data_IF_757123650594
#
_entry.id   IF_757123650594
#
_cell.length_a   1.000
_cell.length_b   1.000
_cell.length_c   1.000
_cell.angle_alpha   90.00
_cell.angle_beta   90.00
_cell.angle_gamma   90.00
#
_symmetry.space_group_name_H-M   'P 1'
#
loop_
_entity.id
_entity.type
_entity.pdbx_description
1 polymer ?
#
# COMPACT_ATOMS: atom_id res chain seq x y z
N UNK A 1 -9.37 44.56 13.54
CA UNK A 1 -9.02 43.05 13.03
C UNK A 1 -8.04 42.47 12.92
N UNK A 2 -6.82 42.72 13.73
CA UNK A 2 -5.68 41.55 14.12
C UNK A 2 -6.29 40.50 15.15
N UNK A 3 -7.47 40.39 15.83
CA UNK A 3 -7.57 39.00 16.46
C UNK A 3 -8.15 38.06 15.79
N UNK A 4 -8.78 38.47 14.53
CA UNK A 4 -9.80 37.35 14.06
C UNK A 4 -8.17 36.20 13.48
N UNK A 5 -7.19 36.73 12.92
CA UNK A 5 -6.47 36.51 12.04
C UNK A 5 -5.25 35.36 13.04
N UNK A 6 -5.39 35.52 14.07
CA UNK A 6 -4.81 34.67 15.57
C UNK A 6 -5.35 33.87 15.84
N UNK A 7 -6.54 33.73 15.81
CA UNK A 7 -7.50 32.67 16.59
C UNK A 7 -7.84 32.18 14.97
N UNK A 8 -8.06 32.69 14.13
CA UNK A 8 -7.98 31.21 12.40
C UNK A 8 -6.59 30.53 12.66
N UNK A 9 -5.17 31.18 12.86
CA UNK A 9 -4.19 30.72 12.99
C UNK A 9 -3.90 29.09 14.01
N UNK A 10 -4.39 29.86 15.13
CA UNK A 10 -4.38 29.09 16.09
C UNK A 10 -5.52 27.90 15.89
N UNK A 11 -6.27 27.49 15.52
CA UNK A 11 -7.65 26.28 15.12
C UNK A 11 -6.33 26.20 14.39
N UNK A 12 -5.99 26.07 12.84
CA UNK A 12 -5.29 25.25 11.92
C UNK A 12 -4.21 24.49 12.66
N UNK A 13 -3.20 25.38 13.36
CA UNK A 13 -2.02 24.71 13.95
C UNK A 13 -2.78 23.29 14.71
N UNK A 14 -3.64 23.44 15.41
CA UNK A 14 -4.80 22.14 16.28
C UNK A 14 -4.82 21.55 15.58
N UNK A 15 -5.27 21.89 14.00
CA UNK A 15 -6.09 21.17 13.04
C UNK A 15 -4.71 20.15 12.80
N UNK A 16 -3.65 20.74 12.17
CA UNK A 16 -2.70 20.21 11.90
C UNK A 16 -1.66 19.05 12.43
N UNK A 17 -2.22 19.53 13.82
CA UNK A 17 -1.43 18.68 14.73
C UNK A 17 -2.21 17.38 15.23
N UNK A 18 -3.44 17.52 15.06
CA UNK A 18 -4.52 16.47 15.42
C UNK A 18 -4.22 15.33 13.96
N UNK A 19 -4.07 15.78 12.85
CA UNK A 19 -3.53 15.01 11.63
C UNK A 19 -2.54 14.39 11.42
N UNK A 20 -1.73 15.33 12.52
CA UNK A 20 0.14 14.75 12.16
C UNK A 20 -0.32 13.64 13.22
N UNK A 21 -0.65 13.05 14.72
CA UNK A 21 -1.35 12.71 15.47
C UNK A 21 -1.79 11.08 14.76
N UNK A 22 -2.73 11.44 13.99
CA UNK A 22 -3.72 10.49 12.69
C UNK A 22 -2.61 9.62 12.14
N UNK A 23 -1.71 10.35 11.83
CA UNK A 23 -1.02 9.84 10.34
C UNK A 23 0.21 8.93 11.54
N UNK A 24 0.73 9.75 11.90
CA UNK A 24 1.69 8.41 12.97
C UNK A 24 0.86 7.09 13.44
N UNK A 25 -0.29 7.69 14.12
CA UNK A 25 -0.93 6.38 14.96
C UNK A 25 -1.25 5.34 13.98
N UNK A 26 -1.73 5.83 12.54
CA UNK A 26 -1.99 4.75 11.38
C UNK A 26 -0.59 4.21 11.01
N UNK A 27 0.66 4.90 10.79
CA UNK A 27 1.60 4.43 10.72
C UNK A 27 2.31 3.07 11.71
N UNK A 28 2.12 3.60 13.11
CA UNK A 28 2.42 2.51 13.74
C UNK A 28 1.08 1.01 14.14
N UNK A 29 0.07 1.52 14.14
CA UNK A 29 -1.48 0.53 14.53
C UNK A 29 -1.48 -0.07 13.26
N UNK A 30 -1.62 0.62 11.84
CA UNK A 30 -2.55 -0.15 11.24
C UNK A 30 -2.04 -1.79 10.15
N UNK A 31 -2.96 -2.89 10.06
CA UNK A 31 -2.45 -3.79 9.60
C UNK A 31 -2.33 -3.13 8.34
N UNK A 32 -1.22 -4.23 7.30
CA UNK A 32 -0.96 -3.95 6.21
C UNK A 32 -1.70 -3.21 5.34
N UNK A 33 -3.11 -4.21 4.97
CA UNK A 33 -4.33 -3.90 4.02
C UNK A 33 -5.32 -2.63 4.27
N UNK A 34 -4.94 -2.05 5.93
CA UNK A 34 -5.82 -1.25 6.18
C UNK A 34 -4.70 0.60 6.37
N UNK A 35 -3.49 -0.23 6.05
CA UNK A 35 -2.15 1.02 5.85
C UNK A 35 -2.47 1.23 4.51
N UNK A 36 -2.52 0.17 3.53
CA UNK A 36 -2.58 0.73 2.05
C UNK A 36 -3.75 1.46 1.62
N UNK A 37 -5.11 0.89 2.24
CA UNK A 37 -6.18 1.59 1.94
C UNK A 37 -6.15 3.01 2.37
N UNK A 38 -5.28 3.20 3.33
CA UNK A 38 -5.39 4.42 4.43
C UNK A 38 -4.66 5.25 3.24
N UNK A 39 -3.84 5.07 3.17
CA UNK A 39 -2.55 5.80 1.88
C UNK A 39 -3.33 6.04 0.67
N UNK A 40 -3.82 5.01 0.00
CA UNK A 40 -4.35 4.73 -1.23
C UNK A 40 -5.75 6.20 -1.43
N UNK A 41 -6.37 6.25 -0.45
CA UNK A 41 -7.45 7.17 -0.49
C UNK A 41 -6.67 8.69 0.27
N UNK A 42 -5.80 8.68 0.78
CA UNK A 42 -5.50 10.31 1.41
C UNK A 42 -4.48 10.58 0.32
N UNK A 43 -3.74 9.58 -0.90
CA UNK A 43 -2.45 10.07 -1.45
C UNK A 43 -3.08 9.63 -2.98
N UNK A 44 -4.14 9.69 -3.53
CA UNK A 44 -4.96 8.86 -4.61
C UNK A 44 -4.44 10.20 -5.47
N UNK A 45 -3.39 9.47 -6.71
CA UNK A 45 -3.47 9.94 -7.64
C UNK A 45 -4.19 10.77 -8.36
N UNK A 46 -4.48 11.84 -8.33
CA UNK A 46 -5.40 12.92 -9.33
C UNK A 46 -6.56 13.05 -8.29
N UNK A 47 -6.86 13.03 -7.14
CA UNK A 47 -7.48 14.35 -6.22
C UNK A 47 -6.79 15.66 -6.02
N UNK A 48 -7.71 16.71 -6.24
CA UNK A 48 -7.48 18.00 -6.21
C UNK A 48 -5.36 18.10 -5.75
N UNK A 49 -4.77 19.09 -6.64
CA UNK A 49 -3.37 19.20 -6.47
C UNK A 49 -2.93 19.66 -5.06
N UNK A 50 -3.80 20.40 -4.31
CA UNK A 50 -3.73 21.46 -3.19
C UNK A 50 -4.02 20.12 -1.89
N UNK A 51 -4.79 18.97 -2.30
CA UNK A 51 -4.84 17.88 -1.22
C UNK A 51 -3.68 17.23 -1.14
N UNK A 52 -3.13 16.63 -2.51
CA UNK A 52 -1.98 15.91 -2.40
C UNK A 52 -0.74 16.72 -1.81
N UNK A 53 -0.96 17.79 -2.04
CA UNK A 53 0.57 18.91 -1.23
C UNK A 53 0.46 18.65 -0.27
N UNK A 54 -0.67 18.68 0.37
CA UNK A 54 -1.10 19.51 1.94
C UNK A 54 -0.37 17.36 2.86
N UNK A 55 -1.07 16.48 2.13
CA UNK A 55 -0.78 15.08 2.57
C UNK A 55 0.82 14.62 2.56
N UNK A 56 1.71 15.63 1.31
CA UNK A 56 2.80 15.38 1.77
C UNK A 56 3.72 16.55 2.47
N UNK A 57 3.46 17.27 2.84
CA UNK A 57 3.56 18.69 3.84
C UNK A 57 3.21 17.48 5.16
N UNK A 58 2.27 17.12 5.27
CA UNK A 58 1.68 16.11 6.50
C UNK A 58 2.86 15.27 7.02
N UNK A 59 3.40 14.50 5.44
CA UNK A 59 4.55 13.56 5.69
C UNK A 59 5.62 14.33 6.45
N UNK A 60 5.78 15.39 5.67
CA UNK A 60 7.44 15.99 6.26
C UNK A 60 7.05 16.55 7.25
N UNK A 61 6.42 16.87 7.61
CA UNK A 61 6.00 17.31 9.64
C UNK A 61 6.57 16.11 10.42
N UNK A 62 6.25 14.76 9.58
CA UNK A 62 6.55 13.49 10.83
C UNK A 62 7.73 13.39 11.50
N UNK A 63 8.47 13.06 12.21
CA UNK A 63 9.47 12.63 12.85
C UNK A 63 10.44 11.83 11.91
N UNK A 64 11.81 12.25 12.05
CA UNK A 64 12.43 10.55 10.74
C UNK A 64 12.79 9.31 11.12
N UNK A 65 12.45 9.39 12.62
CA UNK A 65 12.24 7.20 12.88
C UNK A 65 11.01 7.50 11.87
N UNK A 66 9.50 7.83 12.78
CA UNK A 66 8.43 7.80 11.74
C UNK A 66 8.49 7.10 10.44
N UNK A 67 9.32 8.35 9.53
CA UNK A 67 9.69 8.24 8.06
C UNK A 67 10.29 6.62 7.88
N UNK A 68 11.46 6.49 8.60
CA UNK A 68 11.95 5.34 8.77
C UNK A 68 11.47 3.64 8.99
N UNK A 69 10.34 3.77 10.13
CA UNK A 69 9.77 3.23 10.30
C UNK A 69 8.48 2.85 9.04
N UNK A 70 8.03 3.83 8.57
CA UNK A 70 7.01 3.30 7.49
C UNK A 70 7.69 3.31 6.25
N UNK A 71 8.92 3.22 5.78
CA UNK A 71 10.04 3.16 5.23
C UNK A 71 9.85 1.23 5.01
N UNK A 72 10.16 0.80 5.96
CA UNK A 72 10.44 -0.56 6.79
C UNK A 72 9.23 -1.31 6.37
N UNK A 73 8.38 -0.65 7.02
CA UNK A 73 6.80 -1.43 6.54
C UNK A 73 6.24 -1.74 5.44
N UNK A 74 6.08 -0.25 4.50
CA UNK A 74 6.04 -0.51 2.86
C UNK A 74 6.85 -1.35 2.13
N UNK A 75 8.00 -1.10 2.29
CA UNK A 75 9.34 -2.47 2.11
C UNK A 75 8.89 -3.70 2.63
N UNK A 76 8.44 -4.01 3.33
CA UNK A 76 8.31 -5.56 4.15
C UNK A 76 6.94 -5.79 2.97
N UNK A 77 5.90 -4.56 3.08
CA UNK A 77 4.56 -5.01 1.86
C UNK A 77 4.88 -5.34 0.69
N UNK A 78 5.96 -4.47 0.07
CA UNK A 78 6.27 -4.82 -0.83
C UNK A 78 7.26 -6.26 -1.58
N UNK A 79 7.73 -7.02 -0.54
CA UNK A 79 8.26 -7.80 -0.58
C UNK A 79 7.27 -9.03 -0.59
N UNK A 80 6.58 -9.29 0.67
CA UNK A 80 5.66 -10.51 0.99
C UNK A 80 5.03 -10.09 -0.63
N UNK A 81 4.42 -9.36 -1.32
CA UNK A 81 3.48 -9.67 -2.65
C UNK A 81 5.01 -9.58 -3.79
N UNK A 82 5.84 -10.14 -3.65
CA UNK A 82 6.97 -10.69 -4.86
C UNK A 82 6.06 -11.69 -5.48
N UNK A 83 5.57 -11.48 -6.87
CA UNK A 83 5.36 -12.52 -7.78
C UNK A 83 6.43 -14.06 -7.70
N UNK A 84 7.59 -13.54 -7.68
CA UNK A 84 8.29 -14.28 -7.96
C UNK A 84 8.15 -15.94 -6.78
N UNK A 85 7.46 -15.38 -5.05
CA UNK A 85 6.97 -16.54 -4.57
C UNK A 85 5.80 -16.73 -4.62
N UNK A 86 4.76 -16.12 -5.49
CA UNK A 86 3.57 -16.81 -5.88
C UNK A 86 3.47 -18.07 -7.19
N UNK A 87 4.28 -17.87 -7.95
CA UNK A 87 4.62 -18.73 -8.95
C UNK A 87 5.21 -19.79 -7.97
N UNK A 88 6.46 -20.01 -7.19
CA UNK A 88 6.85 -20.91 -6.68
C UNK A 88 5.85 -21.86 -5.91
N UNK A 89 5.06 -21.03 -5.41
CA UNK A 89 3.60 -22.08 -5.07
C UNK A 89 2.89 -22.84 -5.30
N UNK A 90 2.65 -22.15 -6.93
CA UNK A 90 1.55 -22.09 -7.94
C UNK A 90 2.20 -23.38 -8.68
N UNK A 91 3.31 -23.80 -8.86
CA UNK A 91 4.08 -24.98 -9.79
C UNK A 91 3.72 -25.99 -9.41
N UNK A 92 4.11 -26.65 -7.69
CA UNK A 92 3.19 -28.16 -8.16
C UNK A 92 1.19 -28.20 -8.48
N UNK A 93 0.98 -27.14 -7.87
CA UNK A 93 -0.37 -27.06 -9.15
C UNK A 93 -0.45 -27.52 -10.05
N UNK A 94 0.32 -26.61 -10.61
CA UNK A 94 0.17 -26.69 -12.58
C UNK A 94 0.31 -27.99 -12.55
N UNK A 95 1.80 -28.67 -12.29
CA UNK A 95 2.17 -30.10 -12.31
C UNK A 95 1.47 -31.28 -11.88
N UNK A 96 0.17 -31.32 -10.96
CA UNK A 96 -0.44 -32.12 -10.47
C UNK A 96 -1.49 -32.10 -11.74
N UNK A 97 -2.09 -30.67 -12.25
CA UNK A 97 -3.09 -30.84 -13.22
C UNK A 97 -2.77 -31.21 -14.71
N UNK A 98 -1.36 -31.06 -15.07
CA UNK A 98 -1.05 -31.24 -15.91
C UNK A 98 -1.01 -33.09 -16.40
N UNK A 99 -0.48 -33.83 -15.50
CA UNK A 99 -0.38 -34.91 -15.04
C UNK A 99 -2.02 -35.54 -15.16
N UNK A 100 -2.21 -35.21 -14.54
CA UNK A 100 -3.79 -35.72 -13.97
C UNK A 100 -4.79 -35.62 -15.50
N UNK A 101 -4.42 -34.46 -16.21
CA UNK A 101 -4.96 -33.83 -17.64
C UNK A 101 -5.12 -34.92 -18.84
N UNK A 102 -3.23 -35.32 -18.65
CA UNK A 102 -2.88 -36.37 -19.37
C UNK A 102 -3.34 -37.69 -19.11
N UNK A 103 -3.95 -38.23 -17.84
CA UNK A 103 -3.75 -39.37 -17.07
C UNK A 103 -5.29 -39.98 -17.38
N UNK A 104 -6.48 -38.97 -17.55
CA UNK A 104 -7.64 -39.52 -17.95
C UNK A 104 -8.21 -38.89 -19.09
N UNK A 105 -8.66 -40.09 -19.97
CA UNK A 105 -9.64 -40.25 -20.92
C UNK A 105 -10.88 -40.41 -20.51
N UNK A 106 -11.63 -40.10 -19.58
CA UNK A 106 -13.01 -39.99 -19.41
C UNK A 106 -13.92 -39.01 -18.48
N UNK A 107 -14.44 -38.78 -19.47
CA UNK A 107 -15.75 -37.73 -19.11
C UNK A 107 -15.26 -36.72 -17.75
N UNK A 108 -14.42 -35.84 -18.16
CA UNK A 108 -13.96 -34.80 -16.90
C UNK A 108 -14.92 -33.67 -16.59
N UNK A 109 -15.72 -33.29 -17.13
CA UNK A 109 -15.78 -31.98 -17.13
C UNK A 109 -16.44 -31.47 -15.77
N UNK A 110 -16.85 -31.86 -15.03
CA UNK A 110 -16.99 -31.46 -13.41
C UNK A 110 -15.10 -30.87 -12.99
N UNK A 111 -14.32 -31.70 -13.42
CA UNK A 111 -12.34 -31.09 -13.11
C UNK A 111 -12.22 -29.96 -13.43
N UNK A 112 -12.65 -30.06 -14.89
CA UNK A 112 -12.00 -28.56 -16.09
C UNK A 112 -13.32 -27.50 -15.15
N UNK A 113 -14.24 -27.62 -15.09
CA UNK A 113 -15.41 -26.34 -14.27
C UNK A 113 -14.24 -26.19 -12.76
N UNK A 114 -14.28 -26.87 -12.10
CA UNK A 114 -13.54 -27.06 -10.77
C UNK A 114 -11.77 -26.05 -11.08
N UNK A 115 -11.20 -26.15 -11.88
CA UNK A 115 -10.12 -25.48 -12.21
C UNK A 115 -10.10 -24.48 -12.79
N UNK A 116 -11.57 -24.38 -13.60
CA UNK A 116 -11.66 -23.37 -14.56
C UNK A 116 -11.80 -21.81 -13.21
N UNK A 117 -13.05 -22.30 -11.98
CA UNK A 117 -13.29 -21.57 -10.81
C UNK A 117 -11.79 -21.35 -10.20
N UNK A 118 -11.13 -22.18 -9.93
CA UNK A 118 -10.13 -21.78 -8.81
C UNK A 118 -9.19 -21.11 -9.40
N UNK A 119 -8.87 -21.28 -11.02
CA UNK A 119 -8.00 -20.07 -12.12
C UNK A 119 -8.23 -18.91 -11.65
N UNK A 120 -9.78 -18.38 -12.08
CA UNK A 120 -10.27 -17.45 -11.60
C UNK A 120 -10.21 -16.47 -10.47
N UNK A 121 -10.40 -17.17 -9.59
CA UNK A 121 -9.70 -16.92 -7.90
C UNK A 121 -8.05 -16.61 -7.30
N UNK A 122 -7.37 -17.84 -8.34
CA UNK A 122 -6.27 -17.19 -8.24
C UNK A 122 -5.81 -15.61 -9.31
N UNK A 123 -6.54 -15.27 -9.89
CA UNK A 123 -6.18 -14.54 -10.86
C UNK A 123 -6.68 -13.26 -10.13
N UNK A 124 -7.90 -13.23 -9.88
CA UNK A 124 -8.36 -12.03 -8.89
C UNK A 124 -7.43 -11.95 -7.87
N UNK A 125 -6.42 -12.92 -6.95
CA UNK A 125 -5.98 -12.60 -5.86
C UNK A 125 -4.21 -12.32 -6.13
N UNK A 126 -3.83 -12.24 -7.49
CA UNK A 126 -2.89 -12.11 -7.66
C UNK A 126 -2.88 -10.64 -8.54
N UNK A 127 -4.40 -10.48 -9.22
CA UNK A 127 -4.63 -8.94 -9.39
C UNK A 127 -4.49 -7.96 -8.28
N UNK A 128 -5.17 -8.34 -7.01
CA UNK A 128 -5.43 -7.29 -5.93
C UNK A 128 -4.01 -7.74 -5.69
N UNK A 129 -3.18 -8.25 -5.40
CA UNK A 129 -1.71 -8.31 -4.76
C UNK A 129 -0.86 -7.37 -5.75
N UNK A 130 -1.50 -7.36 -6.95
CA UNK A 130 -0.33 -6.69 -8.15
C UNK A 130 -0.72 -5.05 -7.75
N UNK A 131 -2.37 -4.41 -7.64
CA UNK A 131 -2.18 -3.41 -7.76
C UNK A 131 -2.01 -2.64 -5.80
N UNK A 132 -2.09 -4.00 -4.95
CA UNK A 132 -1.85 -3.51 -3.47
C UNK A 132 0.19 -2.91 -3.38
N UNK A 133 0.56 -4.19 -4.30
CA UNK A 133 2.09 -3.61 -4.78
C UNK A 133 2.46 -2.37 -4.79
N UNK A 134 1.73 -1.91 -6.17
CA UNK A 134 1.85 -0.83 -7.34
C UNK A 134 1.72 0.15 -6.29
N UNK A 135 1.10 0.35 -5.12
CA UNK A 135 0.56 1.70 -4.20
C UNK A 135 1.43 1.17 -3.30
N UNK A 136 2.13 0.20 -2.29
CA UNK A 136 3.01 -0.20 -1.40
C UNK A 136 4.12 1.04 -2.11
N UNK A 137 4.74 0.49 -3.52
CA UNK A 137 5.83 1.00 -4.26
C UNK A 137 5.86 2.29 -4.25
N UNK A 138 4.80 3.26 -4.72
CA UNK A 138 4.45 4.31 -4.84
C UNK A 138 4.97 5.10 -3.59
N UNK A 139 4.18 4.59 -2.68
CA UNK A 139 4.14 5.20 -1.08
C UNK A 139 5.65 5.35 -0.62
N UNK A 140 6.26 3.96 -0.83
CA UNK A 140 8.16 4.06 -0.20
C UNK A 140 8.48 4.70 -0.83
N UNK A 141 8.44 5.05 -2.37
CA UNK A 141 8.97 5.85 -2.73
C UNK A 141 8.99 7.67 -2.40
N UNK A 142 7.65 7.45 -1.90
CA UNK A 142 6.97 9.38 -1.50
C UNK A 142 8.10 8.89 -0.31
N UNK A 143 7.96 8.31 0.51
CA UNK A 143 8.13 8.38 2.29
C UNK A 143 10.19 8.51 1.99
N UNK A 144 10.85 7.96 1.08
CA UNK A 144 11.94 7.93 0.75
C UNK A 144 12.68 9.76 0.53
N UNK A 145 11.99 10.09 -0.74
CA UNK A 145 11.54 11.47 -1.23
C UNK A 145 11.43 12.24 -0.24
N UNK A 146 10.47 12.36 0.82
CA UNK A 146 10.13 13.42 1.82
C UNK A 146 11.24 12.97 2.86
N UNK A 147 12.07 11.95 3.49
CA UNK A 147 12.64 11.88 4.76
C UNK A 147 14.26 12.04 4.04
N UNK A 148 14.73 11.91 2.61
CA UNK A 148 16.11 12.43 1.37
C UNK A 148 15.84 14.07 1.63
N UNK A 149 15.11 14.97 1.31
CA UNK A 149 14.46 16.37 1.45
C UNK A 149 14.86 16.97 2.85
N UNK A 150 14.06 16.17 4.26
CA UNK A 150 13.92 16.58 5.68
C UNK A 150 15.75 16.13 6.03
N UNK A 151 16.56 15.31 5.62
CA UNK A 151 17.78 15.22 6.07
C UNK A 151 18.73 16.18 5.41
N UNK A 152 18.16 16.64 3.73
CA UNK A 152 19.14 17.70 3.30
C UNK A 152 19.16 19.42 4.27
N UNK A 153 17.78 19.16 4.38
CA UNK A 153 16.84 20.91 5.63
C UNK A 153 18.22 20.82 6.79
N UNK A 154 18.09 19.23 7.47
CA UNK A 154 18.69 19.48 8.89
C UNK A 154 20.29 19.43 8.82
N UNK A 155 21.00 19.52 7.43
CA UNK A 155 22.38 19.58 7.79
C UNK A 155 22.86 20.92 6.85
#
# INVERSE_FOLDING_TARGET
MKLSKKKKSATNIKQNNKRLKELEDVIYTYRAKDLLAYFLEEFRYGKKKNQYKRSVSLLYDLDIECLEFAISRFHNIDNERDPARYFAFLTPFITVYITTAFKIYEDTWVLTVVWAVALIIVMRSLNKSRKDRIISGTMLKTFEQVKARKEKDEK
#
